data_IF_513223204863
#
_entry.id   IF_513223204863
#
_cell.length_a   1.000
_cell.length_b   1.000
_cell.length_c   1.000
_cell.angle_alpha   90.00
_cell.angle_beta   90.00
_cell.angle_gamma   90.00
#
_symmetry.space_group_name_H-M   'P 1'
#
loop_
_entity.id
_entity.type
_entity.pdbx_description
1 polymer ?
#
# COMPACT_ATOMS: atom_id res chain seq x y z
N UNK A 1 1.62 -7.73 11.07
CA UNK A 1 1.62 -6.77 11.64
C UNK A 1 0.21 -7.08 12.41
N UNK A 2 0.30 -6.35 13.38
CA UNK A 2 -1.06 -5.87 14.65
C UNK A 2 -2.39 -5.68 14.08
N UNK A 3 -2.39 -4.77 13.12
CA UNK A 3 -3.54 -4.30 12.25
C UNK A 3 -4.03 -5.56 11.72
N UNK A 4 -3.08 -6.29 10.87
CA UNK A 4 -3.06 -7.33 10.26
C UNK A 4 -4.22 -8.71 10.85
N UNK A 5 -3.84 -8.78 12.19
CA UNK A 5 -4.49 -9.59 13.30
C UNK A 5 -5.71 -8.55 13.69
N UNK A 6 -6.03 -7.58 13.69
CA UNK A 6 -6.97 -6.54 13.68
C UNK A 6 -8.16 -7.18 12.92
N UNK A 7 -7.86 -7.32 11.68
CA UNK A 7 -8.67 -7.51 10.78
C UNK A 7 -9.13 -8.60 10.41
N UNK A 8 -8.16 -9.94 10.96
CA UNK A 8 -8.25 -11.25 10.65
C UNK A 8 -9.32 -11.62 11.38
N UNK A 9 -9.56 -10.85 12.46
CA UNK A 9 -10.80 -11.35 13.52
C UNK A 9 -12.09 -10.24 13.47
N UNK A 10 -12.17 -9.83 12.00
CA UNK A 10 -12.83 -8.68 11.21
C UNK A 10 -13.52 -7.36 11.81
N UNK A 11 -12.31 -6.85 12.77
CA UNK A 11 -11.98 -5.26 12.62
C UNK A 11 -11.38 -4.79 12.14
N UNK A 12 -11.95 -4.02 11.38
CA UNK A 12 -10.79 -2.91 10.52
C UNK A 12 -10.81 -1.59 10.84
N UNK A 13 -12.01 -1.15 11.66
CA UNK A 13 -11.79 -0.04 11.63
C UNK A 13 -10.76 0.27 12.90
N UNK A 14 -10.80 -0.12 14.00
CA UNK A 14 -9.60 0.12 15.38
C UNK A 14 -8.45 0.73 14.70
N UNK A 15 -7.84 -0.57 13.52
CA UNK A 15 -6.17 -0.30 12.44
C UNK A 15 -6.51 0.89 12.03
N UNK A 16 -7.68 1.72 11.10
CA UNK A 16 -7.67 2.36 10.32
C UNK A 16 -7.86 3.76 11.22
N UNK A 17 -8.19 3.78 12.51
CA UNK A 17 -8.74 4.86 13.76
C UNK A 17 -6.85 5.36 13.71
N UNK A 18 -6.32 4.56 14.45
CA UNK A 18 -4.73 4.56 14.80
C UNK A 18 -3.70 4.91 13.77
N UNK A 19 -4.24 4.55 12.18
CA UNK A 19 -3.50 4.93 11.39
C UNK A 19 -3.68 6.11 11.52
N UNK A 20 -4.78 6.88 11.17
CA UNK A 20 -5.33 8.01 11.15
C UNK A 20 -4.48 8.71 12.27
N UNK A 21 -4.49 8.28 13.58
CA UNK A 21 -3.75 8.95 14.60
C UNK A 21 -2.50 9.42 14.02
N UNK A 22 -2.04 8.26 13.66
CA UNK A 22 -0.14 8.11 13.94
C UNK A 22 0.15 9.44 12.58
N UNK A 23 -0.64 8.91 11.43
CA UNK A 23 -0.68 9.93 10.36
C UNK A 23 -0.63 11.47 10.59
N UNK A 24 -1.54 11.69 11.37
CA UNK A 24 -2.00 13.69 12.13
C UNK A 24 -0.64 13.58 13.08
N UNK A 25 -0.29 12.45 14.23
CA UNK A 25 0.93 12.93 15.05
C UNK A 25 2.30 13.30 14.14
N UNK A 26 2.04 11.89 12.77
CA UNK A 26 3.30 12.56 12.53
C UNK A 26 3.57 13.70 11.28
N UNK A 27 2.41 14.28 10.39
CA UNK A 27 2.37 15.76 10.01
C UNK A 27 2.94 17.18 11.66
N UNK A 28 2.82 16.83 11.97
CA UNK A 28 2.87 17.39 13.97
C UNK A 28 4.41 17.67 14.19
N UNK A 29 4.84 16.38 13.68
CA UNK A 29 6.06 15.84 14.20
C UNK A 29 6.69 16.62 13.06
N UNK A 30 6.95 16.38 11.90
CA UNK A 30 7.24 16.40 10.61
C UNK A 30 7.45 18.12 11.02
N UNK A 31 6.44 19.08 11.17
CA UNK A 31 6.31 20.96 10.96
C UNK A 31 7.23 20.75 12.70
N UNK A 32 7.33 20.02 13.61
CA UNK A 32 7.91 20.41 14.60
C UNK A 32 9.80 20.24 14.25
N UNK A 33 9.85 19.18 13.64
CA UNK A 33 11.37 18.58 13.85
C UNK A 33 12.06 19.35 12.80
N UNK A 34 11.62 19.70 11.56
CA UNK A 34 11.73 20.36 9.95
C UNK A 34 11.79 21.78 10.43
N UNK A 35 11.08 22.42 11.08
CA UNK A 35 10.60 23.77 10.97
C UNK A 35 11.43 24.08 12.72
N UNK A 36 10.94 24.71 13.68
CA UNK A 36 11.55 24.98 14.64
C UNK A 36 12.70 24.03 15.25
N UNK A 37 13.07 23.08 15.31
CA UNK A 37 14.23 22.44 15.45
C UNK A 37 15.31 22.21 14.31
N UNK A 38 14.82 22.55 13.36
CA UNK A 38 16.32 22.38 11.91
C UNK A 38 16.11 21.33 11.78
N UNK A 39 16.44 20.01 11.99
CA UNK A 39 16.46 18.16 11.86
C UNK A 39 16.70 18.31 10.47
N UNK A 40 16.33 19.01 9.73
CA UNK A 40 16.47 18.61 8.09
C UNK A 40 15.56 17.04 7.99
N UNK A 41 16.15 16.33 6.96
CA UNK A 41 15.81 15.02 6.68
C UNK A 41 15.87 14.39 7.77
N UNK A 42 16.69 14.13 8.09
CA UNK A 42 16.86 13.59 9.45
C UNK A 42 15.02 13.16 10.57
N UNK A 43 15.13 15.38 11.22
CA UNK A 43 13.73 15.46 11.42
C UNK A 43 12.64 14.37 10.87
N UNK A 44 12.44 14.84 9.73
CA UNK A 44 11.44 13.46 8.89
C UNK A 44 11.48 12.44 9.01
N UNK A 45 12.63 11.67 8.99
CA UNK A 45 12.82 10.17 9.06
C UNK A 45 12.37 9.86 10.69
N UNK A 46 12.79 11.03 11.94
CA UNK A 46 12.38 10.37 13.39
C UNK A 46 11.07 11.01 13.36
N UNK A 47 10.54 11.99 12.55
CA UNK A 47 9.10 11.76 13.05
C UNK A 47 7.64 10.76 12.66
N UNK A 48 9.00 10.07 11.25
CA UNK A 48 7.80 8.66 10.90
C UNK A 48 8.27 7.59 11.84
N UNK A 49 9.24 7.23 12.21
CA UNK A 49 9.43 6.54 13.53
C UNK A 49 8.91 6.57 14.84
N UNK A 50 8.83 7.55 15.21
CA UNK A 50 7.60 7.87 16.38
C UNK A 50 6.68 7.95 16.49
N UNK A 51 5.99 8.26 15.11
CA UNK A 51 4.30 8.15 14.95
C UNK A 51 4.36 6.96 14.68
N UNK A 52 4.88 5.84 13.72
CA UNK A 52 4.66 4.75 13.98
C UNK A 52 5.11 3.40 15.31
N UNK A 53 5.75 3.81 15.75
CA UNK A 53 5.97 3.35 17.24
C UNK A 53 4.82 3.45 18.22
N UNK A 54 3.80 4.49 18.16
CA UNK A 54 3.13 5.60 18.48
C UNK A 54 1.89 4.62 18.43
N UNK A 55 1.87 4.30 16.92
CA UNK A 55 0.70 3.45 16.28
C UNK A 55 0.32 2.15 17.18
N UNK A 56 2.03 1.27 17.18
CA UNK A 56 2.03 0.35 17.23
C UNK A 56 1.57 -0.37 18.63
N UNK A 57 2.32 0.72 19.70
CA UNK A 57 1.93 0.68 21.29
C UNK A 57 1.06 0.74 21.38
N UNK A 58 -0.28 1.91 21.01
CA UNK A 58 -1.77 2.08 20.87
C UNK A 58 -2.25 0.74 20.45
N UNK A 59 -1.83 0.21 19.39
CA UNK A 59 -2.71 -0.82 18.92
C UNK A 59 -2.30 -1.92 19.44
N UNK A 60 -1.22 -2.37 20.28
CA UNK A 60 -0.78 -3.27 21.39
C UNK A 60 -1.48 -3.64 22.31
N UNK A 61 -1.61 -1.96 23.38
CA UNK A 61 -2.65 -1.81 24.67
C UNK A 61 -3.77 -2.41 24.29
N UNK A 62 -4.82 -2.14 23.09
CA UNK A 62 -5.92 -2.10 22.40
C UNK A 62 -6.31 -3.25 22.01
N UNK A 63 -5.22 -4.39 22.17
CA UNK A 63 -5.43 -5.77 21.72
C UNK A 63 -5.53 -6.29 22.61
N UNK A 64 -4.39 -6.44 23.50
CA UNK A 64 -4.34 -6.76 25.35
C UNK A 64 -5.62 -6.12 26.02
N UNK A 65 -6.73 -5.22 25.85
CA UNK A 65 -6.95 -4.67 26.93
C UNK A 65 -8.76 -5.52 26.68
N UNK A 66 -8.66 -5.12 24.72
CA UNK A 66 -10.07 -5.87 24.29
C UNK A 66 -10.10 -7.64 23.64
N UNK A 67 -9.31 -8.12 23.67
CA UNK A 67 -9.15 -9.14 22.97
C UNK A 67 -8.88 -10.40 24.16
N UNK A 68 -8.78 -10.63 24.77
CA UNK A 68 -8.28 -11.43 25.84
C UNK A 68 -7.89 -12.90 25.23
N UNK A 69 -8.24 -13.42 23.95
CA UNK A 69 -8.42 -14.68 23.21
C UNK A 69 -7.08 -14.57 22.23
N UNK A 70 -6.38 -13.13 22.28
CA UNK A 70 -5.31 -13.18 21.64
C UNK A 70 -4.16 -12.86 22.13
N UNK A 71 -3.78 -13.24 23.24
CA UNK A 71 -3.19 -13.14 24.67
C UNK A 71 -2.13 -14.04 24.16
N UNK A 72 -1.22 -14.22 24.49
CA UNK A 72 0.23 -15.37 24.14
C UNK A 72 -0.16 -16.16 25.16
N UNK A 73 0.07 -17.25 25.19
CA UNK A 73 0.06 -18.35 26.67
C UNK A 73 1.20 -19.00 26.50
N UNK A 74 2.16 -19.53 27.30
CA UNK A 74 3.39 -20.21 26.81
C UNK A 74 3.36 -21.42 26.34
N UNK A 75 2.18 -22.09 26.05
CA UNK A 75 1.55 -23.64 25.49
C UNK A 75 1.20 -23.25 23.76
N UNK A 76 1.21 -21.86 23.60
CA UNK A 76 1.20 -21.08 22.50
C UNK A 76 2.43 -21.14 21.52
N UNK A 77 3.63 -21.06 22.18
CA UNK A 77 4.99 -21.22 21.44
C UNK A 77 5.32 -22.92 20.95
N UNK A 78 4.68 -23.71 21.63
CA UNK A 78 4.62 -24.84 20.83
C UNK A 78 3.45 -25.21 19.01
N UNK A 79 4.48 -24.55 18.86
CA UNK A 79 3.97 -24.57 17.01
C UNK A 79 4.65 -26.12 16.49
N UNK A 80 3.86 -26.84 15.94
CA UNK A 80 3.97 -27.75 15.26
C UNK A 80 5.02 -27.11 13.74
N UNK A 81 5.89 -28.05 13.46
CA UNK A 81 7.11 -28.03 12.60
C UNK A 81 5.92 -28.29 11.43
N UNK A 82 5.08 -28.65 10.99
CA UNK A 82 4.47 -28.13 9.92
C UNK A 82 3.75 -27.54 9.43
N UNK A 83 3.25 -26.57 10.61
CA UNK A 83 2.72 -25.03 10.73
C UNK A 83 3.73 -24.02 9.92
N UNK A 84 4.81 -24.22 11.00
CA UNK A 84 6.19 -23.62 10.66
C UNK A 84 6.44 -23.50 9.70
N UNK A 85 6.73 -24.82 8.26
CA UNK A 85 7.00 -24.99 7.61
C UNK A 85 6.47 -24.19 6.46
N UNK A 86 4.80 -25.01 6.61
CA UNK A 86 3.99 -23.94 5.54
C UNK A 86 4.33 -22.43 5.29
N UNK A 87 4.26 -22.06 6.86
CA UNK A 87 3.88 -20.34 6.66
C UNK A 87 5.12 -19.79 6.06
N UNK A 88 6.58 -20.84 6.42
CA UNK A 88 7.88 -20.49 5.60
C UNK A 88 7.62 -20.38 4.30
N UNK A 89 7.83 -21.61 3.32
CA UNK A 89 7.35 -21.93 2.18
C UNK A 89 6.48 -20.42 1.59
N UNK A 90 5.34 -20.76 2.34
CA UNK A 90 4.56 -19.31 1.79
C UNK A 90 4.81 -18.08 1.73
N UNK A 91 5.32 -17.47 3.04
CA UNK A 91 6.51 -16.10 3.30
C UNK A 91 7.86 -15.76 2.05
N UNK A 92 8.42 -17.34 1.67
CA UNK A 92 9.40 -17.10 0.91
C UNK A 92 8.83 -16.84 -0.45
N UNK A 93 7.55 -17.71 -0.73
CA UNK A 93 7.58 -17.34 -2.23
C UNK A 93 6.87 -15.90 -2.53
N UNK A 94 6.36 -15.24 -1.56
CA UNK A 94 6.08 -13.69 -1.41
C UNK A 94 7.32 -13.31 -1.46
N UNK A 95 8.28 -13.32 -1.03
CA UNK A 95 9.03 -12.92 -0.94
C UNK A 95 10.28 -12.90 -2.05
N UNK A 96 10.09 -13.78 -2.65
CA UNK A 96 10.76 -14.09 -4.15
C UNK A 96 10.39 -13.60 -4.94
N UNK A 97 8.61 -13.53 -5.05
CA UNK A 97 7.94 -12.76 -6.33
C UNK A 97 8.34 -11.27 -5.78
N UNK A 98 8.42 -10.95 -5.05
CA UNK A 98 8.78 -9.33 -4.48
C UNK A 98 10.31 -9.02 -4.97
N UNK A 99 11.14 -9.87 -4.67
CA UNK A 99 12.89 -9.61 -4.99
C UNK A 99 12.66 -9.51 -6.28
N UNK A 100 12.01 -10.37 -7.20
CA UNK A 100 12.21 -10.28 -8.87
C UNK A 100 11.05 -8.90 -9.15
N UNK A 101 9.97 -8.04 -8.69
CA UNK A 101 9.57 -7.07 -8.52
C UNK A 101 11.05 -6.13 -8.74
N UNK A 102 11.63 -6.26 -7.51
CA UNK A 102 12.64 -5.08 -7.50
C UNK A 102 13.84 -5.34 -7.85
N UNK A 103 14.28 -6.17 -8.67
CA UNK A 103 15.55 -6.62 -9.57
C UNK A 103 14.87 -5.96 -10.61
N UNK A 104 13.43 -6.35 -10.87
CA UNK A 104 13.05 -5.57 -12.74
C UNK A 104 13.25 -4.37 -12.32
N UNK A 105 12.37 -3.81 -11.15
CA UNK A 105 12.16 -2.09 -11.16
C UNK A 105 13.93 -1.42 -10.57
N UNK A 106 14.70 -2.12 -10.56
CA UNK A 106 16.17 -1.40 -10.57
C UNK A 106 17.22 -1.74 -11.96
N UNK A 107 16.42 -2.47 -12.62
CA UNK A 107 16.91 -2.70 -13.90
C UNK A 107 16.24 -1.57 -14.64
N UNK A 108 14.94 -1.06 -14.67
CA UNK A 108 14.19 -0.34 -15.51
C UNK A 108 14.84 1.15 -14.88
N UNK A 109 14.94 1.59 -13.60
CA UNK A 109 15.59 2.74 -13.19
C UNK A 109 17.09 3.06 -13.42
N UNK A 110 18.15 1.97 -14.25
CA UNK A 110 19.29 1.60 -14.53
C UNK A 110 19.00 2.22 -15.52
N UNK A 111 18.19 2.18 -16.71
CA UNK A 111 17.84 2.04 -17.73
C UNK A 111 17.15 3.68 -18.35
N UNK A 112 16.31 4.07 -16.85
CA UNK A 112 15.60 5.23 -17.28
C UNK A 112 16.97 6.46 -17.44
N UNK A 113 17.48 6.18 -16.41
CA UNK A 113 19.56 7.04 -15.82
C UNK A 113 19.78 7.30 -16.57
N UNK A 114 20.22 6.15 -17.61
CA UNK A 114 20.82 6.57 -18.90
C UNK A 114 20.43 7.51 -20.13
N UNK A 115 19.18 7.51 -20.38
CA UNK A 115 18.26 7.77 -20.91
C UNK A 115 17.94 10.01 -20.68
N UNK A 116 18.72 10.22 -19.58
CA UNK A 116 18.87 11.65 -19.15
C UNK A 116 17.57 11.86 -18.16
N UNK A 117 17.92 12.96 -17.36
CA UNK A 117 16.62 13.79 -16.79
C UNK A 117 15.51 14.13 -16.78
N UNK A 118 15.45 14.46 -18.31
CA UNK A 118 14.06 14.93 -18.72
C UNK A 118 13.55 13.52 -18.64
N UNK A 119 13.47 12.64 -18.89
CA UNK A 119 12.79 11.38 -18.87
C UNK A 119 12.87 10.56 -17.19
N UNK A 120 13.66 10.71 -16.66
CA UNK A 120 13.80 10.51 -15.38
C UNK A 120 13.08 11.51 -14.63
N UNK A 121 12.56 13.04 -14.74
CA UNK A 121 11.51 13.64 -13.91
C UNK A 121 9.93 13.02 -14.55
N UNK A 122 9.81 13.20 -16.05
CA UNK A 122 8.77 11.97 -16.10
C UNK A 122 8.37 11.19 -15.73
N UNK A 123 8.93 9.97 -15.67
CA UNK A 123 8.73 8.83 -14.51
C UNK A 123 8.30 9.13 -13.37
N UNK A 124 9.32 10.09 -12.60
CA UNK A 124 9.10 9.93 -11.20
C UNK A 124 7.78 10.31 -11.09
N UNK A 125 7.36 11.22 -12.10
CA UNK A 125 5.69 12.29 -11.83
C UNK A 125 4.52 11.32 -12.55
N UNK A 126 5.19 10.68 -13.70
CA UNK A 126 4.06 9.77 -14.12
C UNK A 126 3.82 8.89 -13.18
N UNK A 127 4.80 7.86 -12.44
CA UNK A 127 4.87 6.79 -11.61
C UNK A 127 3.83 7.26 -9.96
N UNK A 128 4.31 8.66 -9.92
CA UNK A 128 3.65 8.77 -8.56
C UNK A 128 2.39 9.10 -8.86
N UNK A 129 1.74 9.42 -10.38
CA UNK A 129 0.24 9.63 -10.20
C UNK A 129 -0.28 8.02 -10.69
N UNK A 130 0.38 7.01 -11.44
CA UNK A 130 -0.18 5.66 -11.90
C UNK A 130 -0.29 5.09 -9.88
N UNK A 131 0.40 5.16 -9.41
CA UNK A 131 0.74 4.76 -7.95
C UNK A 131 -0.44 5.08 -7.34
N UNK A 132 -1.38 6.50 -7.37
CA UNK A 132 -2.27 6.70 -6.88
C UNK A 132 -3.71 5.81 -7.46
N UNK A 133 -3.71 5.76 -8.91
CA UNK A 133 -4.54 4.91 -8.89
C UNK A 133 -4.40 3.19 -9.42
N UNK A 134 -3.73 2.88 -8.43
CA UNK A 134 -3.37 1.59 -8.41
C UNK A 134 -3.76 1.25 -6.82
N UNK A 135 -4.10 2.19 -5.60
CA UNK A 135 -4.35 2.00 -4.18
C UNK A 135 -5.38 1.72 -3.70
N UNK A 136 -6.62 2.10 -4.95
CA UNK A 136 -7.93 1.08 -4.35
C UNK A 136 -7.71 -0.37 -4.62
N UNK A 137 -6.94 -0.46 -6.37
CA UNK A 137 -6.69 -2.13 -6.37
C UNK A 137 -6.63 -2.55 -5.57
N UNK A 138 -4.97 -2.44 -4.92
CA UNK A 138 -4.81 -3.08 -3.51
C UNK A 138 -5.87 -3.02 -2.53
N UNK A 139 -6.26 -2.28 -2.10
CA UNK A 139 -7.21 -2.06 -0.92
C UNK A 139 -8.39 -3.53 -1.53
N UNK A 140 -9.01 -3.42 -2.47
CA UNK A 140 -9.77 -4.32 -2.76
C UNK A 140 -9.23 -5.95 -2.78
N UNK A 141 -7.87 -6.28 -2.98
CA UNK A 141 -7.21 -6.99 -3.07
C UNK A 141 -7.53 -7.83 -1.69
N UNK A 142 -6.52 -6.71 -0.70
CA UNK A 142 -6.41 -6.80 0.20
C UNK A 142 -7.90 -7.13 1.31
N UNK A 143 -8.87 -6.32 0.75
CA UNK A 143 -10.20 -6.64 1.68
C UNK A 143 -11.00 -8.04 1.25
N UNK A 144 -11.16 -8.53 -0.38
CA UNK A 144 -11.03 -9.50 -0.89
C UNK A 144 -10.39 -10.68 -0.26
N UNK A 145 -9.10 -10.70 0.08
CA UNK A 145 -8.60 -11.94 0.53
C UNK A 145 -9.02 -12.14 2.48
N UNK A 146 -9.11 -11.00 2.82
CA UNK A 146 -9.72 -11.22 4.11
C UNK A 146 -10.72 -11.95 4.27
N UNK A 147 -11.84 -10.93 3.02
CA UNK A 147 -13.11 -11.88 3.22
C UNK A 147 -13.64 -13.28 2.80
N UNK A 148 -12.42 -13.48 1.97
CA UNK A 148 -12.51 -14.95 1.37
C UNK A 148 -12.01 -16.57 3.03
N UNK A 149 -10.66 -15.75 3.24
CA UNK A 149 -10.51 -16.44 4.17
C UNK A 149 -11.39 -16.47 5.84
N UNK A 150 -11.90 -15.54 5.84
CA UNK A 150 -13.03 -15.23 6.99
C UNK A 150 -14.29 -16.58 6.82
N UNK A 151 -14.77 -16.28 5.15
CA UNK A 151 -16.17 -17.16 4.64
C UNK A 151 -15.40 -18.40 4.57
N UNK A 152 -13.85 -18.35 4.06
CA UNK A 152 -13.39 -20.02 4.11
C UNK A 152 -13.25 -20.88 5.36
N UNK A 153 -12.93 -20.36 6.37
CA UNK A 153 -12.78 -20.74 8.08
C UNK A 153 -14.18 -21.02 8.09
N UNK A 154 -15.27 -20.41 7.71
CA UNK A 154 -16.49 -20.33 8.31
C UNK A 154 -17.16 -21.85 7.28
N UNK A 155 -16.53 -22.29 6.45
CA UNK A 155 -17.04 -23.36 5.75
C UNK A 155 -17.93 -22.88 4.56
N UNK A 156 -18.20 -21.21 4.25
CA UNK A 156 -19.33 -20.85 3.56
C UNK A 156 -18.64 -20.41 2.09
N UNK A 157 -18.25 -21.54 1.17
CA UNK A 157 -17.62 -20.93 0.15
C UNK A 157 -17.90 -20.77 -1.13
N UNK A 158 -19.40 -20.81 -1.10
CA UNK A 158 -20.54 -19.77 -1.93
C UNK A 158 -20.46 -18.63 -2.04
N UNK A 159 -20.33 -17.86 -0.96
CA UNK A 159 -20.11 -16.77 -0.44
C UNK A 159 -18.70 -16.02 -0.89
N UNK A 160 -17.52 -16.91 -1.05
CA UNK A 160 -16.31 -16.12 -1.56
C UNK A 160 -16.45 -16.00 -3.20
N UNK A 161 -17.47 -16.78 -3.88
CA UNK A 161 -17.27 -16.48 -5.27
C UNK A 161 -18.14 -15.20 -5.86
N UNK A 162 -19.47 -14.56 -4.77
CA UNK A 162 -20.29 -13.94 -4.63
C UNK A 162 -19.55 -12.30 -4.46
N UNK A 163 -18.27 -12.59 -2.93
CA UNK A 163 -17.72 -11.26 -2.97
C UNK A 163 -16.30 -11.11 -4.30
N UNK A 164 -16.05 -12.22 -4.90
CA UNK A 164 -14.89 -11.93 -5.81
C UNK A 164 -15.89 -11.10 -6.84
N UNK A 165 -17.03 -11.63 -7.18
CA UNK A 165 -17.49 -10.97 -8.20
C UNK A 165 -18.20 -9.28 -8.07
N UNK A 166 -18.37 -9.18 -7.23
CA UNK A 166 -18.56 -7.47 -6.26
C UNK A 166 -17.37 -7.18 -6.03
N UNK A 167 -16.11 -7.55 -6.06
CA UNK A 167 -14.58 -7.10 -6.03
C UNK A 167 -14.18 -6.52 -7.19
N UNK A 168 -14.73 -7.39 -8.14
CA UNK A 168 -14.74 -7.68 -9.61
C UNK A 168 -15.15 -6.34 -10.02
N UNK A 169 -16.74 -6.03 -10.04
CA UNK A 169 -16.96 -5.30 -10.28
C UNK A 169 -17.01 -3.90 -9.61
N UNK A 170 -16.55 -3.54 -8.29
CA UNK A 170 -16.39 -2.49 -7.58
C UNK A 170 -14.74 -1.81 -8.63
N UNK A 171 -13.78 -3.25 -8.98
CA UNK A 171 -12.31 -2.54 -9.44
C UNK A 171 -12.83 -2.39 -10.97
N UNK A 172 -13.15 -3.03 -11.69
CA UNK A 172 -13.90 -2.35 -13.42
C UNK A 172 -14.45 -1.15 -13.44
N UNK A 173 -15.51 -0.40 -12.61
CA UNK A 173 -15.90 0.50 -12.31
C UNK A 173 -14.68 1.71 -11.57
N UNK A 174 -13.91 1.23 -10.61
CA UNK A 174 -12.67 2.16 -10.57
C UNK A 174 -11.65 2.44 -11.93
N UNK A 175 -11.46 1.14 -12.48
CA UNK A 175 -10.21 1.16 -13.94
C UNK A 175 -11.24 2.25 -15.27
N UNK A 176 -12.59 1.97 -15.00
CA UNK A 176 -13.14 2.90 -16.62
C UNK A 176 -12.93 4.31 -15.43
N UNK A 177 -13.39 4.55 -14.19
CA UNK A 177 -12.80 6.10 -13.48
C UNK A 177 -11.50 6.39 -14.11
N UNK A 178 -10.09 5.25 -13.65
CA UNK A 178 -8.85 6.03 -13.98
C UNK A 178 -8.38 6.38 -15.02
N UNK A 179 -9.57 5.83 -16.24
CA UNK A 179 -9.01 5.62 -17.72
C UNK A 179 -9.91 7.26 -17.96
N UNK A 180 -10.83 7.51 -17.88
CA UNK A 180 -11.24 8.68 -18.01
C UNK A 180 -10.52 9.84 -17.14
N UNK A 181 -10.43 9.78 -16.36
CA UNK A 181 -9.11 10.80 -15.37
C UNK A 181 -7.82 10.74 -16.28
N UNK A 182 -7.08 9.20 -16.45
CA UNK A 182 -5.91 9.85 -17.00
C UNK A 182 -6.03 10.46 -18.59
N UNK A 183 -7.58 10.36 -19.18
CA UNK A 183 -7.98 11.13 -20.72
C UNK A 183 -7.78 12.89 -19.94
N UNK A 184 -8.22 13.03 -19.57
CA UNK A 184 -9.34 14.39 -19.25
C UNK A 184 -8.15 15.17 -17.83
N UNK A 185 -7.89 14.91 -17.19
CA UNK A 185 -7.39 15.22 -15.44
C UNK A 185 -5.79 15.12 -15.62
N UNK A 186 -5.00 13.40 -15.98
CA UNK A 186 -4.13 13.54 -15.92
C UNK A 186 -3.26 14.55 -16.80
N UNK A 187 -3.17 15.16 -17.48
CA UNK A 187 -2.36 17.02 -18.12
C UNK A 187 -2.38 17.53 -17.28
N UNK A 188 -3.15 17.73 -16.63
CA UNK A 188 -3.15 19.04 -15.71
C UNK A 188 -2.53 18.41 -13.97
N UNK A 189 -2.60 17.00 -13.35
CA UNK A 189 -2.00 16.89 -12.80
C UNK A 189 -0.54 16.32 -12.45
N UNK A 190 -0.02 16.23 -14.30
CA UNK A 190 1.28 15.86 -14.00
C UNK A 190 1.95 17.05 -14.28
N UNK A 191 1.82 17.99 -14.87
CA UNK A 191 2.13 19.30 -14.02
C UNK A 191 1.83 20.08 -13.27
N UNK A 192 1.08 19.67 -12.42
CA UNK A 192 1.33 20.06 -10.77
C UNK A 192 2.36 19.54 -9.92
N UNK A 193 2.16 17.75 -10.58
CA UNK A 193 3.25 17.26 -9.47
C UNK A 193 4.80 16.97 -9.96
N UNK A 194 5.03 17.46 -11.28
CA UNK A 194 6.31 17.04 -11.86
C UNK A 194 6.36 18.66 -11.77
N UNK A 195 6.09 19.86 -11.80
CA UNK A 195 6.46 20.83 -11.46
C UNK A 195 7.05 21.68 -12.99
N UNK A 196 7.32 20.66 -13.86
CA UNK A 196 7.46 21.45 -15.08
C UNK A 196 6.70 22.14 -16.10
N UNK A 197 7.15 22.86 -16.97
CA UNK A 197 6.49 23.25 -18.04
C UNK A 197 7.03 22.51 -19.48
N UNK A 198 8.17 21.76 -18.95
CA UNK A 198 8.71 21.35 -20.27
C UNK A 198 8.02 20.46 -20.93
N UNK A 199 7.64 20.51 -22.56
CA UNK A 199 6.64 19.45 -23.28
C UNK A 199 7.06 18.13 -23.15
N UNK A 200 7.98 17.88 -23.28
CA UNK A 200 8.71 16.63 -23.17
C UNK A 200 8.72 15.70 -22.22
N UNK A 201 8.68 16.51 -20.78
CA UNK A 201 8.81 15.53 -19.64
C UNK A 201 6.76 15.59 -19.26
N UNK A 202 6.22 16.70 -19.47
CA UNK A 202 4.66 16.12 -19.74
C UNK A 202 4.21 15.36 -20.70
N UNK A 203 4.43 15.41 -21.67
CA UNK A 203 4.09 14.20 -22.95
C UNK A 203 4.67 12.50 -22.46
N UNK A 204 6.16 12.74 -22.35
CA UNK A 204 6.82 11.38 -21.51
C UNK A 204 5.64 11.15 -20.44
N UNK A 205 5.42 11.70 -19.37
CA UNK A 205 4.61 11.10 -18.19
C UNK A 205 3.54 11.13 -18.22
N UNK A 206 2.43 11.55 -19.42
CA UNK A 206 1.46 11.45 -19.82
C UNK A 206 0.87 9.82 -20.05
N UNK A 207 2.13 9.76 -21.45
CA UNK A 207 2.54 8.58 -21.59
C UNK A 207 2.40 7.33 -20.90
N UNK A 208 3.39 7.64 -19.94
CA UNK A 208 3.58 6.43 -18.71
C UNK A 208 2.61 6.12 -18.14
N UNK A 209 1.42 7.10 -17.68
CA UNK A 209 0.38 6.96 -16.63
C UNK A 209 -1.00 6.51 -17.96
N UNK A 210 -0.99 6.78 -19.18
CA UNK A 210 -1.74 6.57 -20.22
C UNK A 210 -1.60 4.65 -20.25
N UNK A 211 -0.23 4.42 -20.85
CA UNK A 211 0.39 2.95 -21.11
C UNK A 211 -0.13 2.14 -19.61
N UNK A 212 0.36 2.21 -18.12
CA UNK A 212 -0.07 1.66 -17.01
C UNK A 212 -1.47 1.52 -16.60
N UNK A 213 -2.26 2.94 -16.92
CA UNK A 213 -3.99 2.76 -16.59
C UNK A 213 -4.55 1.85 -17.54
N UNK A 214 -3.69 1.58 -19.07
CA UNK A 214 -4.56 0.43 -20.22
C UNK A 214 -3.93 -0.93 -19.64
N UNK A 215 -2.81 -0.76 -19.03
CA UNK A 215 -2.21 -2.47 -18.52
C UNK A 215 -2.90 -2.99 -17.90
N UNK A 216 -3.37 -2.45 -16.71
CA UNK A 216 -4.05 -3.00 -15.49
C UNK A 216 -5.50 -2.99 -15.69
N UNK A 217 -6.01 -3.50 -16.70
CA UNK A 217 -7.76 -4.19 -16.40
C UNK A 217 -8.05 -4.90 -15.23
N UNK A 218 -8.73 -4.85 -14.75
CA UNK A 218 -9.57 -5.86 -13.87
C UNK A 218 -9.31 -7.53 -14.26
#
# INVERSE_FOLDING_TARGET
TESGLLRAIGNSITPLIFLIVSSVINVILDVLFMGPLHFGVQGAATATILAQAISVILCFFYILKNYPQLHMKREDLHVSSGFVMEMFVTGMSMALMNAVFSIGSVILQSSLNALGNVYIAAQVGGRRLAELFMMPGTALSTSTATFSSQNYGAGKRSRIWGGVKVAFGLYLIWWLIAVAFSIFIAPYAVRLITGSTNPTVIDNALLYVRISTAMFPP
#
